data_IF_156776747954
#
_entry.id   IF_156776747954
#
_cell.length_a   1.000
_cell.length_b   1.000
_cell.length_c   1.000
_cell.angle_alpha   90.00
_cell.angle_beta   90.00
_cell.angle_gamma   90.00
#
_symmetry.space_group_name_H-M   'P 1'
#
loop_
_entity.id
_entity.type
_entity.pdbx_description
1 polymer ?
#
# COMPACT_ATOMS: atom_id res chain seq x y z
N UNK A 1 10.43 3.23 -5.37
CA UNK A 1 10.37 1.79 -5.71
C UNK A 1 11.45 1.34 -5.56
N UNK A 2 11.40 0.12 -4.46
CA UNK A 2 12.98 -0.50 -3.73
C UNK A 2 12.74 -1.79 -4.20
N UNK A 3 11.75 -2.81 -4.89
CA UNK A 3 11.51 -3.91 -4.95
C UNK A 3 12.51 -4.33 -6.91
N UNK A 4 12.45 -3.74 -7.86
CA UNK A 4 13.26 -3.68 -8.82
C UNK A 4 14.70 -3.90 -8.59
N UNK A 5 15.08 -3.16 -7.99
CA UNK A 5 16.60 -3.06 -7.42
C UNK A 5 17.05 -4.09 -6.70
N UNK A 6 16.70 -4.66 -6.05
CA UNK A 6 16.76 -5.67 -4.84
C UNK A 6 16.71 -7.21 -5.72
N UNK A 7 15.97 -7.15 -6.55
CA UNK A 7 15.94 -8.53 -7.37
C UNK A 7 17.01 -7.97 -8.74
N UNK A 8 17.39 -7.23 -9.01
CA UNK A 8 18.81 -7.21 -9.82
C UNK A 8 19.73 -7.62 -9.48
N UNK A 9 19.84 -6.86 -7.90
CA UNK A 9 21.45 -7.24 -7.40
C UNK A 9 21.41 -8.50 -6.91
N UNK A 10 20.27 -9.50 -6.62
CA UNK A 10 20.17 -10.70 -6.54
C UNK A 10 20.38 -11.94 -7.60
N UNK A 11 20.23 -11.19 -9.20
CA UNK A 11 20.27 -11.89 -10.12
C UNK A 11 21.66 -11.80 -10.58
N UNK A 12 21.85 -10.59 -10.62
CA UNK A 12 23.49 -10.02 -11.36
C UNK A 12 24.61 -11.05 -10.28
N UNK A 13 24.65 -11.87 -9.19
CA UNK A 13 25.43 -12.47 -8.20
C UNK A 13 24.95 -14.01 -8.38
N UNK A 14 26.92 -14.32 -9.37
CA UNK A 14 27.06 -15.31 -10.19
C UNK A 14 26.91 -16.73 -9.74
N UNK A 15 26.70 -16.98 -8.43
CA UNK A 15 26.79 -17.97 -7.49
C UNK A 15 25.69 -18.53 -7.11
N UNK A 16 24.42 -17.59 -7.09
CA UNK A 16 22.96 -17.59 -6.58
C UNK A 16 22.06 -18.49 -7.40
N UNK A 17 21.79 -19.83 -7.04
CA UNK A 17 20.74 -20.10 -8.14
C UNK A 17 19.66 -19.65 -8.19
N UNK A 18 18.89 -19.72 -9.05
CA UNK A 18 17.68 -17.99 -9.86
C UNK A 18 17.03 -18.62 -8.37
N UNK A 19 16.49 -19.88 -8.47
CA UNK A 19 15.27 -19.96 -7.18
C UNK A 19 15.67 -19.32 -6.42
N UNK A 20 16.66 -19.36 -5.62
CA UNK A 20 17.01 -19.08 -4.21
C UNK A 20 16.86 -17.62 -4.03
N UNK A 21 17.32 -17.07 -5.31
CA UNK A 21 16.90 -15.40 -5.68
C UNK A 21 15.87 -15.11 -5.53
N UNK A 22 14.78 -15.56 -6.09
CA UNK A 22 13.76 -15.94 -6.18
C UNK A 22 12.80 -15.65 -4.75
N UNK A 23 13.14 -16.91 -4.46
CA UNK A 23 12.28 -17.14 -2.85
C UNK A 23 12.70 -16.40 -1.98
N UNK A 24 14.08 -15.47 -2.02
CA UNK A 24 14.60 -14.39 -0.85
C UNK A 24 13.50 -13.44 -1.16
N UNK A 25 13.52 -13.19 -2.81
CA UNK A 25 12.74 -11.78 -3.21
C UNK A 25 11.51 -11.85 -2.57
N UNK A 26 11.02 -13.04 -2.78
CA UNK A 26 9.23 -13.33 -2.73
C UNK A 26 9.47 -12.89 -1.02
N UNK A 27 10.40 -13.27 -0.06
CA UNK A 27 10.00 -13.43 1.35
C UNK A 27 10.32 -12.10 1.47
N UNK A 28 11.21 -11.50 0.47
CA UNK A 28 11.06 -9.88 1.20
C UNK A 28 10.21 -8.87 1.17
N UNK A 29 9.27 -9.29 -0.20
CA UNK A 29 8.42 -8.56 -0.53
C UNK A 29 6.94 -8.79 0.36
N UNK A 30 6.85 -10.51 0.87
CA UNK A 30 5.64 -10.88 1.68
C UNK A 30 6.42 -10.08 3.16
N UNK A 31 6.97 -9.97 3.68
CA UNK A 31 7.70 -9.07 5.06
C UNK A 31 7.59 -7.80 4.94
N UNK A 32 7.38 -7.04 3.29
CA UNK A 32 7.15 -5.23 3.24
C UNK A 32 5.46 -5.33 3.45
N UNK A 33 5.03 -6.36 2.42
CA UNK A 33 3.60 -6.07 2.72
C UNK A 33 3.06 -6.46 4.25
N UNK A 34 3.64 -7.66 4.97
CA UNK A 34 2.74 -8.11 6.25
C UNK A 34 2.33 -6.95 7.48
N UNK A 35 1.06 -6.98 7.69
CA UNK A 35 0.31 -6.13 8.42
C UNK A 35 -0.11 -4.96 7.66
N UNK A 36 0.04 -4.52 6.44
CA UNK A 36 -0.44 -3.46 5.36
C UNK A 36 -1.64 -3.60 5.36
N UNK A 37 -2.96 -2.73 6.21
CA UNK A 37 -4.28 -2.77 5.68
C UNK A 37 -4.60 -2.36 3.81
N UNK A 38 -5.66 -2.51 3.24
CA UNK A 38 -6.04 -2.12 2.26
C UNK A 38 -6.89 -0.44 2.43
N UNK A 39 -6.94 0.14 1.75
CA UNK A 39 -7.64 1.10 1.24
C UNK A 39 -8.98 1.26 1.59
N UNK A 40 -10.04 1.52 2.40
CA UNK A 40 -11.71 1.11 2.57
C UNK A 40 -12.70 1.74 1.61
N UNK A 41 -11.90 2.52 0.57
CA UNK A 41 -12.33 3.06 -0.47
C UNK A 41 -12.41 2.41 -1.79
N UNK A 42 -11.08 1.74 -2.01
CA UNK A 42 -10.88 1.01 -3.56
C UNK A 42 -10.03 0.00 -3.33
N UNK A 43 -10.33 -0.67 -2.10
CA UNK A 43 -10.14 -1.93 -1.65
C UNK A 43 -8.13 -2.25 -2.55
N UNK A 44 -7.55 -1.91 -2.85
CA UNK A 44 -5.94 -2.06 -3.28
C UNK A 44 -5.18 -1.06 -1.90
N UNK A 45 -4.14 -2.00 -1.43
CA UNK A 45 -3.10 -1.58 -0.69
C UNK A 45 -2.08 -0.41 -1.42
N UNK A 46 -1.94 -0.80 -2.78
CA UNK A 46 -1.27 0.31 -3.05
C UNK A 46 -1.79 1.12 -4.30
N UNK A 47 -2.12 2.60 -4.77
CA UNK A 47 -3.44 3.05 -4.86
C UNK A 47 -3.00 2.73 -6.49
N UNK A 48 -3.39 2.69 -7.48
CA UNK A 48 -3.14 2.16 -9.27
C UNK A 48 -2.63 3.59 -9.80
N UNK A 49 -3.19 4.81 -9.51
CA UNK A 49 -2.16 6.10 -9.46
C UNK A 49 -0.95 6.55 -9.46
N UNK A 50 -0.97 6.61 -7.78
CA UNK A 50 -0.08 7.43 -7.24
C UNK A 50 0.72 6.75 -6.60
N UNK A 51 0.69 5.18 -6.80
CA UNK A 51 1.66 4.55 -5.67
C UNK A 51 1.76 3.99 -4.71
N UNK A 52 0.91 5.24 -4.06
CA UNK A 52 1.49 5.31 -2.28
C UNK A 52 0.22 4.43 -1.70
N UNK A 53 0.38 3.64 -0.51
CA UNK A 53 0.15 2.90 0.82
C UNK A 53 -1.22 4.00 1.37
N UNK A 54 -2.08 3.14 1.62
CA UNK A 54 -3.25 4.25 2.85
C UNK A 54 -2.27 4.63 3.81
N UNK A 55 -2.27 5.77 4.10
CA UNK A 55 -1.58 6.57 4.99
C UNK A 55 -2.35 7.72 6.25
N UNK A 56 -3.61 7.51 5.66
CA UNK A 56 -4.78 8.33 6.18
C UNK A 56 -5.67 7.69 7.15
N UNK A 57 -5.62 7.81 8.51
CA UNK A 57 -6.10 6.98 9.40
C UNK A 57 -7.68 7.81 9.89
N UNK A 58 -8.52 7.35 9.89
CA UNK A 58 -9.80 7.73 10.77
C UNK A 58 -9.46 8.02 12.18
N UNK A 59 -9.52 8.81 13.16
CA UNK A 59 -9.27 8.77 14.10
C UNK A 59 -10.40 8.06 14.95
N UNK A 60 -11.25 8.23 14.63
CA UNK A 60 -12.57 7.32 15.40
C UNK A 60 -12.59 5.72 15.19
N UNK A 61 -12.88 5.25 13.80
CA UNK A 61 -13.39 3.84 13.69
C UNK A 61 -11.36 3.36 12.90
N UNK A 62 -10.51 4.29 12.97
CA UNK A 62 -8.74 3.48 12.81
C UNK A 62 -8.81 2.69 11.18
N UNK A 63 -9.60 2.85 10.18
CA UNK A 63 -9.52 2.45 8.97
C UNK A 63 -8.73 3.80 8.18
N UNK A 64 -8.06 3.07 7.38
CA UNK A 64 -7.06 3.69 6.52
C UNK A 64 -7.32 4.11 5.11
N UNK A 65 -7.29 4.92 4.72
CA UNK A 65 -7.46 5.14 3.74
C UNK A 65 -6.12 6.22 2.52
N UNK A 66 -6.57 6.03 1.03
CA UNK A 66 -5.53 6.98 0.21
C UNK A 66 -5.37 8.25 0.17
N UNK A 67 -4.47 8.77 0.50
CA UNK A 67 -5.06 10.54 0.32
C UNK A 67 -6.01 10.90 -0.88
N UNK A 68 -5.47 10.45 -2.21
CA UNK A 68 -5.97 10.14 -3.55
C UNK A 68 -7.55 10.01 -3.37
N UNK A 69 -7.76 9.16 -3.06
CA UNK A 69 -8.94 8.38 -2.52
C UNK A 69 -10.22 9.11 -1.19
N UNK A 70 -9.53 9.78 -0.68
CA UNK A 70 -10.41 10.14 0.49
C UNK A 70 -10.59 11.67 0.20
N UNK A 71 -9.61 12.29 -0.69
CA UNK A 71 -9.99 13.70 -0.98
C UNK A 71 -11.07 13.63 -1.85
N UNK A 72 -11.24 12.83 -3.05
CA UNK A 72 -11.64 12.65 -4.06
C UNK A 72 -13.71 12.76 -2.95
N UNK A 73 -13.14 11.70 -1.82
CA UNK A 73 -14.75 11.28 -1.25
C UNK A 73 -15.15 12.70 -0.69
N UNK A 74 -14.36 13.30 -0.37
CA UNK A 74 -14.39 14.88 -0.04
C UNK A 74 -15.05 15.31 -0.42
N UNK A 75 -14.81 15.97 -2.00
CA UNK A 75 -14.95 16.48 -2.71
C UNK A 75 -16.18 16.06 -2.98
N UNK A 76 -16.92 14.78 -3.61
CA UNK A 76 -18.19 14.78 -3.81
C UNK A 76 -19.15 14.67 -3.00
N UNK A 77 -18.54 14.27 -1.41
CA UNK A 77 -19.73 14.43 -0.74
C UNK A 77 -19.93 15.73 -0.09
N UNK A 78 -19.10 16.75 -0.52
CA UNK A 78 -19.48 18.30 0.29
C UNK A 78 -19.05 18.45 1.87
N UNK A 79 -18.39 17.55 2.04
CA UNK A 79 -18.02 17.10 3.88
C UNK A 79 -16.51 16.54 3.72
N UNK A 80 -15.71 16.86 5.09
CA UNK A 80 -14.87 16.16 5.32
C UNK A 80 -15.01 15.11 6.28
N UNK A 81 -16.06 13.99 5.68
CA UNK A 81 -16.36 13.11 6.81
C UNK A 81 -15.97 11.56 6.57
N UNK A 82 -15.56 10.64 7.60
CA UNK A 82 -15.31 9.18 7.44
C UNK A 82 -16.21 8.92 6.65
N UNK A 83 -15.98 8.04 5.52
CA UNK A 83 -16.73 6.92 4.27
C UNK A 83 -17.64 6.00 5.26
N UNK A 84 -17.24 5.75 6.19
CA UNK A 84 -17.31 4.81 7.57
C UNK A 84 -18.29 5.00 8.44
N UNK A 85 -17.71 5.88 9.37
CA UNK A 85 -18.19 5.90 10.29
C UNK A 85 -18.59 7.34 10.47
N UNK A 86 -18.37 8.15 8.88
CA UNK A 86 -18.84 9.59 8.99
C UNK A 86 -19.08 10.59 10.63
N UNK A 87 -17.76 10.38 11.48
CA UNK A 87 -17.17 11.31 12.04
C UNK A 87 -16.80 11.99 11.17
N UNK A 88 -15.82 13.82 11.79
CA UNK A 88 -15.38 14.48 11.07
C UNK A 88 -13.93 13.50 10.96
N UNK A 89 -13.31 13.65 9.71
CA UNK A 89 -11.96 13.45 9.74
C UNK A 89 -10.52 13.96 10.11
#
# INVERSE_FOLDING_TARGET
MLFPSQLTTMLSHRNTALHHSLAFWKQNVEKKFKGLEECYICYYVIHSQSHQLPKLLCRTCKKKFHSACLYKWFNSSNNSTCPLCRSLF
#
